data_IF_416499393913
#
_entry.id   IF_416499393913
#
_cell.length_a   1.000
_cell.length_b   1.000
_cell.length_c   1.000
_cell.angle_alpha   90.00
_cell.angle_beta   90.00
_cell.angle_gamma   90.00
#
_symmetry.space_group_name_H-M   'P 1'
#
loop_
_entity.id
_entity.type
_entity.pdbx_description
1 polymer ?
#
# COMPACT_ATOMS: atom_id res chain seq x y z
N UNK A 1 -17.35 24.09 -13.67
CA UNK A 1 -17.34 24.62 -12.58
C UNK A 1 -16.27 23.86 -12.18
N UNK A 2 -15.73 24.44 -11.06
CA UNK A 2 -14.68 23.78 -9.82
C UNK A 2 -15.36 23.15 -8.98
N UNK A 3 -15.27 21.88 -8.45
CA UNK A 3 -16.14 21.62 -7.59
C UNK A 3 -16.10 21.85 -6.19
N UNK A 4 -16.61 21.69 -5.40
CA UNK A 4 -16.31 22.25 -3.64
C UNK A 4 -16.12 20.58 -2.77
N UNK A 5 -15.89 20.68 -1.59
CA UNK A 5 -15.17 19.95 -0.99
C UNK A 5 -15.92 18.59 -0.26
N UNK A 6 -17.22 19.25 -0.55
CA UNK A 6 -18.15 17.96 -0.79
C UNK A 6 -18.70 17.04 -1.48
N UNK A 7 -18.35 17.95 -3.21
CA UNK A 7 -18.65 17.40 -4.35
C UNK A 7 -17.41 15.91 -4.52
N UNK A 8 -16.53 16.98 -4.53
CA UNK A 8 -14.97 16.38 -4.80
C UNK A 8 -14.57 15.36 -3.77
N UNK A 9 -14.65 15.19 -2.48
CA UNK A 9 -14.43 14.00 -1.37
C UNK A 9 -15.50 12.58 -1.68
N UNK A 10 -16.66 12.98 -2.44
CA UNK A 10 -17.57 12.18 -2.87
C UNK A 10 -17.50 11.57 -4.13
N UNK A 11 -16.67 12.27 -4.67
CA UNK A 11 -16.43 11.30 -5.97
C UNK A 11 -14.91 10.45 -5.72
N UNK A 12 -13.80 11.31 -4.82
CA UNK A 12 -12.89 10.56 -4.51
C UNK A 12 -13.41 8.80 -3.45
N UNK A 13 -14.24 9.52 -2.54
CA UNK A 13 -14.76 8.23 -2.27
C UNK A 13 -15.25 6.92 -2.95
N UNK A 14 -15.85 7.58 -3.76
CA UNK A 14 -16.55 6.26 -5.03
C UNK A 14 -15.33 6.07 -5.89
N UNK A 15 -14.01 6.82 -6.49
CA UNK A 15 -13.17 6.36 -7.02
C UNK A 15 -11.71 5.64 -6.14
N UNK A 16 -11.84 5.68 -4.81
CA UNK A 16 -11.78 4.68 -4.05
C UNK A 16 -12.22 3.30 -3.56
N UNK A 17 -13.45 3.24 -3.87
CA UNK A 17 -14.40 1.83 -4.04
C UNK A 17 -13.73 0.89 -4.45
N UNK A 18 -13.97 1.08 -6.05
CA UNK A 18 -13.22 0.00 -6.66
C UNK A 18 -11.66 -0.65 -6.49
N UNK A 19 -10.95 0.15 -6.35
CA UNK A 19 -9.61 -0.79 -5.77
C UNK A 19 -9.44 -1.10 -4.63
N UNK A 20 -10.59 -0.86 -3.65
CA UNK A 20 -10.63 -1.14 -2.42
C UNK A 20 -10.90 -2.92 -2.33
N UNK A 21 -12.01 -2.90 -3.21
CA UNK A 21 -12.65 -3.72 -3.17
C UNK A 21 -12.42 -5.32 -4.17
N UNK A 22 -11.85 -4.51 -5.26
CA UNK A 22 -10.77 -5.33 -6.22
C UNK A 22 -9.48 -5.90 -5.24
N UNK A 23 -9.26 -4.94 -4.73
CA UNK A 23 -7.49 -5.47 -3.93
C UNK A 23 -8.09 -6.76 -2.80
N UNK A 24 -9.37 -6.63 -2.06
CA UNK A 24 -9.92 -7.44 -0.81
C UNK A 24 -10.14 -8.28 -1.36
N UNK A 25 -10.80 -8.19 -2.53
CA UNK A 25 -11.67 -9.43 -2.97
C UNK A 25 -10.63 -10.43 -3.68
N UNK A 26 -9.60 -9.97 -4.46
CA UNK A 26 -7.95 -10.46 -5.12
C UNK A 26 -7.83 -11.32 -3.87
N UNK A 27 -7.40 -10.65 -3.19
CA UNK A 27 -5.96 -11.27 -1.81
C UNK A 27 -6.95 -12.18 -1.14
N UNK A 28 -8.32 -12.19 -0.67
CA UNK A 28 -9.29 -12.91 -0.32
C UNK A 28 -9.15 -13.95 -1.23
N UNK A 29 -9.63 -14.23 -2.39
CA UNK A 29 -9.45 -15.50 -3.24
C UNK A 29 -8.16 -15.92 -3.11
N UNK A 30 -7.03 -15.54 -2.82
CA UNK A 30 -6.55 -16.30 -2.53
C UNK A 30 -6.00 -16.79 -1.17
N UNK A 31 -6.19 -16.40 -0.18
CA UNK A 31 -6.03 -16.75 1.19
C UNK A 31 -7.52 -17.88 0.86
N UNK A 32 -8.43 -18.09 0.64
CA UNK A 32 -8.89 -19.09 -0.07
C UNK A 32 -8.81 -20.50 -0.27
N UNK A 33 -8.03 -19.68 -1.39
CA UNK A 33 -7.43 -21.24 -1.90
C UNK A 33 -6.20 -21.79 -1.98
N UNK A 34 -5.03 -20.87 -0.58
CA UNK A 34 -4.28 -21.75 -0.27
C UNK A 34 -4.06 -22.09 1.03
N UNK A 35 -4.97 -21.87 1.76
CA UNK A 35 -5.64 -22.58 3.17
C UNK A 35 -6.49 -24.03 2.56
N UNK A 36 -5.74 -24.85 3.46
CA UNK A 36 -6.15 -25.71 3.61
C UNK A 36 -6.49 -26.21 5.48
N UNK A 37 -7.70 -26.35 5.51
CA UNK A 37 -8.40 -26.23 7.04
C UNK A 37 -7.69 -24.84 7.77
N UNK A 38 -8.54 -23.58 7.50
CA UNK A 38 -8.17 -22.65 7.76
C UNK A 38 -8.38 -22.57 9.49
N UNK A 39 -7.09 -21.84 10.53
CA UNK A 39 -7.58 -21.91 11.44
C UNK A 39 -7.35 -20.60 12.08
N UNK A 40 -8.02 -20.36 13.31
CA UNK A 40 -8.39 -18.90 13.41
C UNK A 40 -7.61 -18.00 13.16
N UNK A 41 -5.74 -18.22 13.82
CA UNK A 41 -5.28 -17.27 13.64
C UNK A 41 -4.71 -17.07 11.96
N UNK A 42 -4.52 -17.90 11.20
CA UNK A 42 -4.45 -17.86 9.59
C UNK A 42 -5.28 -16.71 9.04
N UNK A 43 -7.14 -17.15 9.94
CA UNK A 43 -8.47 -15.97 9.40
C UNK A 43 -7.60 -14.64 9.70
N UNK A 44 -6.84 -14.50 10.96
CA UNK A 44 -6.92 -13.54 11.58
C UNK A 44 -5.83 -12.33 10.92
N UNK A 45 -4.65 -13.38 10.64
CA UNK A 45 -3.63 -12.89 9.91
C UNK A 45 -3.65 -12.76 8.50
N UNK A 46 -4.18 -13.44 7.54
CA UNK A 46 -4.82 -13.23 6.61
C UNK A 46 -5.73 -11.92 6.15
N UNK A 47 -6.46 -12.02 6.72
CA UNK A 47 -7.71 -10.74 7.03
C UNK A 47 -7.22 -9.54 7.92
N UNK A 48 -6.60 -9.39 8.27
CA UNK A 48 -5.84 -8.27 9.10
C UNK A 48 -4.51 -7.80 8.49
N UNK A 49 -3.76 -8.59 7.81
CA UNK A 49 -2.64 -7.98 6.86
C UNK A 49 -2.98 -7.70 5.58
N UNK A 50 -4.30 -7.78 5.03
CA UNK A 50 -5.20 -7.35 3.85
C UNK A 50 -5.75 -6.27 4.39
N UNK A 51 -6.32 -5.99 5.28
CA UNK A 51 -7.31 -4.43 6.25
C UNK A 51 -6.20 -3.41 6.23
N UNK A 52 -4.88 -4.00 6.98
CA UNK A 52 -3.67 -3.65 7.68
C UNK A 52 -2.94 -2.50 6.68
N UNK A 53 -2.61 -3.60 5.22
CA UNK A 53 -2.31 -2.98 4.31
C UNK A 53 -2.98 -1.72 3.45
N UNK A 54 -3.96 -1.91 3.65
CA UNK A 54 -4.82 -0.81 2.52
C UNK A 54 -5.04 0.15 3.52
N UNK A 55 -5.91 -0.16 4.93
CA UNK A 55 -5.92 1.09 5.82
C UNK A 55 -4.76 2.03 6.11
N UNK A 56 -3.46 1.27 6.19
CA UNK A 56 -2.70 2.11 6.23
C UNK A 56 -1.54 3.03 5.03
N UNK A 57 -2.20 2.34 4.08
CA UNK A 57 -1.84 3.37 2.58
C UNK A 57 -2.71 4.31 2.50
N UNK A 58 -4.01 3.81 2.65
CA UNK A 58 -4.85 5.06 2.56
C UNK A 58 -4.86 6.02 3.59
N UNK A 59 -3.86 6.09 5.06
CA UNK A 59 -4.21 7.20 6.25
C UNK A 59 -2.86 7.88 6.22
N UNK A 60 -1.62 7.10 5.29
CA UNK A 60 -0.56 7.44 5.02
C UNK A 60 -0.76 8.84 3.79
N UNK A 61 -0.72 8.05 2.85
CA UNK A 61 -0.95 8.69 1.61
C UNK A 61 -2.15 9.71 1.31
N UNK A 62 -3.50 10.25 2.19
CA UNK A 62 -4.12 10.78 2.19
C UNK A 62 -4.04 11.93 2.85
N UNK A 63 -3.00 11.71 3.72
CA UNK A 63 -2.69 13.69 4.42
C UNK A 63 -1.96 14.37 3.08
N UNK A 64 -0.83 13.81 1.88
CA UNK A 64 0.07 14.34 1.20
C UNK A 64 -1.10 14.73 -0.12
N UNK A 65 -1.97 13.70 -0.42
CA UNK A 65 -3.22 13.58 -1.91
C UNK A 65 -3.95 15.44 -1.73
N UNK A 66 -4.24 14.93 0.18
CA UNK A 66 -5.22 16.51 0.28
C UNK A 66 -4.96 17.49 0.54
N UNK A 67 -3.28 17.46 0.85
CA UNK A 67 -2.57 18.85 0.86
C UNK A 67 -2.13 19.13 -0.69
N UNK A 68 -1.95 18.11 -1.46
CA UNK A 68 -2.07 18.91 -2.81
C UNK A 68 -3.35 19.13 -3.83
N UNK A 69 -4.30 18.79 -2.89
CA UNK A 69 -5.33 19.17 -3.70
C UNK A 69 -5.91 20.83 -3.19
N UNK A 70 -5.35 20.75 -1.89
CA UNK A 70 -5.92 22.32 -1.34
C UNK A 70 -5.09 23.02 -1.90
N UNK A 71 -3.70 22.98 -1.95
CA UNK A 71 -2.64 23.93 -2.46
C UNK A 71 -2.73 24.51 -3.66
N UNK A 72 -3.54 23.54 -4.59
CA UNK A 72 -3.83 23.56 -6.41
C UNK A 72 -4.64 23.97 -6.43
N UNK A 73 -5.85 24.40 -5.51
CA UNK A 73 -6.79 24.88 -5.94
C UNK A 73 -8.10 24.55 -6.45
N UNK A 74 -8.13 22.90 -6.48
CA UNK A 74 -8.40 22.35 -7.10
C UNK A 74 -10.05 21.72 -6.98
N UNK A 75 -10.54 22.37 -5.66
CA UNK A 75 -11.31 22.40 -4.75
C UNK A 75 -11.81 23.98 -4.65
N UNK A 76 -12.69 24.80 -4.84
CA UNK A 76 -13.11 25.95 -4.55
C UNK A 76 -14.05 26.12 -3.33
N UNK A 77 -13.85 26.91 -2.09
CA UNK A 77 -14.23 27.15 -1.19
C UNK A 77 -14.40 28.58 -0.83
N UNK A 78 -15.30 29.48 -0.70
CA UNK A 78 -14.91 31.17 -0.23
C UNK A 78 -14.02 30.99 1.13
N UNK A 79 -13.82 32.03 1.35
CA UNK A 79 -12.76 31.92 3.15
C UNK A 79 -13.40 31.69 3.89
N UNK A 80 -14.53 32.34 3.97
CA UNK A 80 -15.56 32.24 4.86
C UNK A 80 -16.32 31.04 5.14
N UNK A 81 -16.58 29.85 4.02
CA UNK A 81 -16.54 28.60 3.88
C UNK A 81 -15.67 28.07 4.90
N UNK A 82 -14.44 28.00 4.78
CA UNK A 82 -13.16 27.43 4.83
C UNK A 82 -13.37 27.39 6.47
N UNK A 83 -13.10 28.88 6.89
CA UNK A 83 -13.28 29.42 8.14
C UNK A 83 -14.14 28.36 8.74
N UNK A 84 -15.32 28.61 8.44
CA UNK A 84 -16.78 27.91 8.97
C UNK A 84 -16.91 26.35 9.49
N UNK A 85 -15.92 25.71 8.01
CA UNK A 85 -15.27 24.14 8.29
C UNK A 85 -14.81 23.88 9.20
N UNK A 86 -13.10 24.52 9.38
CA UNK A 86 -12.48 24.45 10.07
C UNK A 86 -13.14 24.87 11.71
N UNK A 87 -14.08 25.57 12.21
CA UNK A 87 -14.64 25.58 13.31
C UNK A 87 -15.62 24.71 13.62
N UNK A 88 -16.34 24.49 12.49
CA UNK A 88 -17.47 23.25 12.69
C UNK A 88 -16.95 21.84 13.52
N UNK A 89 -15.83 21.53 12.69
CA UNK A 89 -14.81 19.95 12.64
C UNK A 89 -14.24 20.12 13.74
N UNK A 90 -14.99 20.88 15.08
CA UNK A 90 -14.25 20.53 16.36
C UNK A 90 -13.80 19.09 16.47
N UNK A 91 -12.95 18.61 16.01
CA UNK A 91 -12.22 17.28 16.38
C UNK A 91 -11.39 16.87 17.93
N UNK A 92 -12.05 16.92 18.97
CA UNK A 92 -11.32 16.64 20.38
C UNK A 92 -10.50 15.41 19.93
N UNK A 93 -8.99 15.71 21.53
CA UNK A 93 -7.91 15.48 21.09
C UNK A 93 -8.16 13.51 20.94
N UNK A 94 -8.97 12.99 21.75
CA UNK A 94 -9.32 11.56 20.73
C UNK A 94 -9.78 11.17 19.55
N UNK A 95 -10.65 11.76 18.79
CA UNK A 95 -10.85 11.68 17.68
C UNK A 95 -9.59 11.64 17.05
N UNK A 96 -8.28 12.63 17.12
CA UNK A 96 -7.62 12.71 16.44
C UNK A 96 -6.53 11.39 16.22
N UNK A 97 -7.12 10.62 17.54
CA UNK A 97 -5.86 9.49 17.28
C UNK A 97 -6.15 8.41 16.30
N UNK A 98 -8.00 8.27 16.13
CA UNK A 98 -8.38 7.61 14.82
C UNK A 98 -8.01 8.02 13.66
N UNK A 99 -7.75 9.01 13.13
CA UNK A 99 -7.29 9.10 12.06
C UNK A 99 -5.63 8.94 11.79
N UNK A 100 -5.15 8.46 12.89
CA UNK A 100 -3.28 8.56 12.54
C UNK A 100 -3.56 7.18 11.65
N UNK A 101 -2.39 6.88 10.67
CA UNK A 101 -2.20 5.64 10.41
C UNK A 101 -2.12 5.02 11.08
N UNK A 102 -1.47 4.24 12.48
CA UNK A 102 -1.53 3.17 13.07
C UNK A 102 -2.56 3.20 14.02
N UNK A 103 -3.25 4.08 14.44
CA UNK A 103 -4.12 4.26 15.66
C UNK A 103 -5.62 3.49 14.26
N UNK A 104 -6.02 4.30 13.39
CA UNK A 104 -6.65 3.61 12.56
C UNK A 104 -6.35 2.04 11.97
N UNK A 105 -5.29 1.98 11.64
CA UNK A 105 -4.92 0.59 11.67
C UNK A 105 -5.41 -0.33 12.77
N UNK A 106 -4.63 -0.01 13.72
CA UNK A 106 -4.59 -1.03 15.58
C UNK A 106 -6.50 -1.25 15.00
N UNK A 107 -7.36 0.03 15.02
CA UNK A 107 -8.83 -0.04 15.43
C UNK A 107 -9.32 -1.19 14.21
N UNK A 108 -8.91 -0.97 13.28
CA UNK A 108 -9.77 -1.88 11.93
C UNK A 108 -9.07 -3.38 12.08
N UNK A 109 -8.05 -3.73 12.42
CA UNK A 109 -7.18 -4.69 12.81
C UNK A 109 -8.17 -5.53 14.23
N UNK A 110 -8.72 -4.63 15.61
CA UNK A 110 -9.19 -5.16 16.62
C UNK A 110 -10.79 -5.36 15.68
N UNK A 111 -11.41 -4.66 15.08
CA UNK A 111 -12.56 -5.13 13.75
C UNK A 111 -12.32 -6.50 13.53
N UNK A 112 -11.42 -6.64 12.33
CA UNK A 112 -11.26 -7.79 11.67
C UNK A 112 -10.89 -9.04 13.28
N UNK A 113 -10.49 -8.81 14.07
CA UNK A 113 -10.33 -10.15 15.30
C UNK A 113 -11.75 -10.40 15.75
N UNK A 114 -12.34 -9.39 15.77
CA UNK A 114 -14.04 -9.44 17.05
C UNK A 114 -14.69 -10.53 15.35
N UNK A 115 -14.77 -9.66 14.08
CA UNK A 115 -15.32 -10.35 12.94
C UNK A 115 -14.90 -12.04 12.91
N UNK A 116 -13.51 -12.50 12.84
CA UNK A 116 -12.73 -13.26 12.72
C UNK A 116 -13.55 -14.31 14.03
N UNK A 117 -13.44 -14.36 14.93
CA UNK A 117 -13.51 -14.49 16.24
C UNK A 117 -15.20 -15.16 16.21
N UNK A 118 -15.84 -14.53 16.09
CA UNK A 118 -17.53 -14.35 15.62
C UNK A 118 -17.74 -15.56 14.33
N UNK A 119 -16.96 -15.36 13.39
CA UNK A 119 -17.17 -16.31 12.34
C UNK A 119 -16.46 -17.81 12.76
N UNK A 120 -15.52 -18.08 13.86
CA UNK A 120 -14.85 -19.19 13.95
C UNK A 120 -16.31 -19.73 14.94
N UNK A 121 -16.78 -19.20 15.75
CA UNK A 121 -17.81 -19.35 16.81
C UNK A 121 -19.35 -19.75 16.03
N UNK A 122 -19.49 -19.80 14.72
CA UNK A 122 -20.20 -20.07 13.93
C UNK A 122 -20.25 -21.76 13.38
N UNK A 123 -19.37 -22.17 13.58
CA UNK A 123 -18.80 -23.67 13.44
C UNK A 123 -18.38 -23.90 11.88
N UNK A 124 -17.35 -25.23 11.66
CA UNK A 124 -16.95 -25.37 10.70
C UNK A 124 -16.80 -25.46 9.08
N UNK A 125 -18.22 -25.77 9.01
CA UNK A 125 -18.92 -25.98 7.85
C UNK A 125 -18.91 -24.32 7.48
N UNK A 126 -19.15 -23.27 8.32
CA UNK A 126 -19.06 -21.83 7.81
C UNK A 126 -18.05 -21.16 7.76
N UNK A 127 -17.09 -21.74 7.84
CA UNK A 127 -15.37 -21.25 7.91
C UNK A 127 -15.40 -20.11 6.54
N UNK A 128 -15.59 -20.97 5.57
CA UNK A 128 -15.13 -20.77 3.74
C UNK A 128 -15.78 -19.58 3.91
N UNK A 129 -17.23 -19.42 3.60
CA UNK A 129 -17.78 -18.92 2.97
C UNK A 129 -18.19 -17.51 3.91
N UNK A 130 -18.07 -17.66 5.70
CA UNK A 130 -17.88 -16.69 5.99
C UNK A 130 -16.99 -15.56 6.02
N UNK A 131 -15.36 -16.11 5.84
CA UNK A 131 -13.91 -15.54 4.90
C UNK A 131 -14.78 -14.68 3.55
N UNK A 132 -15.05 -15.53 2.95
CA UNK A 132 -15.62 -14.62 1.27
C UNK A 132 -16.12 -13.58 1.88
N UNK A 133 -17.38 -13.89 2.57
CA UNK A 133 -18.03 -12.54 3.11
C UNK A 133 -17.42 -11.30 3.54
N UNK A 134 -16.67 -11.75 4.61
CA UNK A 134 -16.08 -10.74 5.43
C UNK A 134 -14.94 -9.98 4.77
N UNK A 135 -14.02 -10.91 3.57
CA UNK A 135 -13.03 -10.22 3.00
C UNK A 135 -13.56 -9.40 1.84
N UNK A 136 -14.76 -9.79 1.25
CA UNK A 136 -14.86 -8.80 0.16
C UNK A 136 -16.01 -8.37 0.01
N UNK A 137 -16.88 -8.41 1.50
CA UNK A 137 -17.62 -7.44 1.65
C UNK A 137 -17.91 -6.50 2.55
N UNK A 138 -17.75 -7.38 3.94
CA UNK A 138 -17.74 -6.41 5.10
C UNK A 138 -16.63 -5.86 5.61
N UNK A 139 -15.34 -6.23 5.13
CA UNK A 139 -14.21 -5.72 5.45
C UNK A 139 -14.22 -4.11 4.53
N UNK A 140 -13.93 -4.92 3.01
CA UNK A 140 -14.14 -3.63 2.39
C UNK A 140 -15.20 -2.34 2.94
N UNK A 141 -16.47 -2.44 3.06
CA UNK A 141 -17.14 -1.42 3.65
C UNK A 141 -16.91 -0.97 4.79
N UNK A 142 -15.87 -1.65 6.28
CA UNK A 142 -15.22 -1.24 7.74
C UNK A 142 -14.36 -0.25 6.53
N UNK A 143 -13.76 -0.55 5.53
CA UNK A 143 -12.12 0.38 5.35
C UNK A 143 -13.14 1.87 4.63
N UNK A 144 -14.20 1.24 3.68
CA UNK A 144 -14.27 2.64 2.64
C UNK A 144 -15.51 3.84 4.13
N UNK A 145 -16.30 3.40 5.25
CA UNK A 145 -15.91 3.65 5.92
C UNK A 145 -15.31 4.43 7.12
N UNK A 146 -14.08 3.84 7.25
CA UNK A 146 -13.24 4.85 8.11
C UNK A 146 -12.42 5.45 6.84
N UNK A 147 -12.70 5.59 6.12
CA UNK A 147 -12.02 6.46 4.98
C UNK A 147 -12.97 7.70 4.95
N UNK A 148 -13.85 7.54 4.91
CA UNK A 148 -15.26 8.47 4.68
C UNK A 148 -15.32 9.09 6.03
N UNK A 149 -14.98 8.76 7.11
CA UNK A 149 -14.68 9.15 8.11
C UNK A 149 -13.60 10.20 8.51
N UNK A 150 -12.44 9.68 7.61
CA UNK A 150 -11.42 10.01 7.75
C UNK A 150 -10.92 11.50 7.00
N UNK A 151 -11.93 11.24 5.90
CA UNK A 151 -11.57 12.47 4.57
C UNK A 151 -11.79 13.92 5.42
N UNK A 152 -13.00 14.14 6.14
CA UNK A 152 -13.29 15.67 6.49
C UNK A 152 -11.95 16.03 7.17
N UNK A 153 -11.38 15.09 8.27
CA UNK A 153 -9.98 15.45 9.19
C UNK A 153 -9.00 15.71 8.30
N UNK A 154 -8.59 15.09 7.17
CA UNK A 154 -7.62 15.23 5.98
C UNK A 154 -7.40 16.64 5.30
N UNK A 155 -8.81 17.02 4.45
CA UNK A 155 -9.14 18.38 4.16
C UNK A 155 -9.16 19.19 5.33
N UNK A 156 -9.37 19.08 6.84
CA UNK A 156 -9.23 20.41 7.84
C UNK A 156 -7.96 20.05 7.63
N UNK A 157 -7.20 19.24 8.05
CA UNK A 157 -5.93 19.52 8.11
C UNK A 157 -4.72 19.97 7.63
N UNK A 158 -5.16 19.62 5.86
CA UNK A 158 -4.31 20.62 4.81
C UNK A 158 -5.00 22.39 4.52
N UNK A 159 -5.85 22.14 5.18
CA UNK A 159 -6.61 23.66 5.15
C UNK A 159 -5.61 24.43 6.35
N UNK A 160 -5.49 24.08 7.79
CA UNK A 160 -4.74 24.52 9.09
C UNK A 160 -3.33 24.40 8.16
N UNK A 161 -2.93 23.85 7.47
CA UNK A 161 -1.55 23.75 7.36
C UNK A 161 -1.73 25.15 5.96
N UNK A 162 -2.22 25.04 5.22
CA UNK A 162 -2.25 26.37 4.12
C UNK A 162 -2.55 27.23 4.85
N UNK A 163 -3.15 27.99 5.85
CA UNK A 163 -3.29 28.97 6.64
C UNK A 163 -2.27 29.13 7.65
N UNK A 164 -1.76 28.28 7.81
CA UNK A 164 -0.74 28.79 8.71
C UNK A 164 0.85 27.60 8.50
N UNK A 165 1.29 27.80 7.21
CA UNK A 165 2.74 27.39 6.83
C UNK A 165 3.74 27.48 7.66
N UNK A 166 3.89 28.45 8.07
CA UNK A 166 4.96 28.84 8.86
C UNK A 166 5.19 28.01 10.46
N UNK A 167 4.42 27.85 10.84
CA UNK A 167 4.54 27.09 12.01
C UNK A 167 4.25 25.96 12.05
N UNK A 168 3.89 25.00 10.92
CA UNK A 168 3.74 23.96 10.43
C UNK A 168 4.56 22.84 10.89
N UNK A 169 5.09 22.04 11.96
CA UNK A 169 6.19 21.47 12.26
C UNK A 169 6.43 20.16 11.40
N UNK A 170 7.09 20.36 10.57
CA UNK A 170 7.59 19.20 9.04
C UNK A 170 8.01 18.40 9.83
N UNK A 171 7.73 17.10 9.41
CA UNK A 171 8.74 16.17 9.83
C UNK A 171 9.09 15.04 8.14
N UNK A 172 10.48 15.48 8.06
CA UNK A 172 11.40 15.26 7.04
C UNK A 172 10.84 13.55 6.69
N UNK A 173 10.55 13.06 5.95
CA UNK A 173 10.37 11.59 5.08
C UNK A 173 11.80 11.87 4.47
N UNK A 174 12.34 10.53 3.95
CA UNK A 174 13.38 10.06 3.21
C UNK A 174 12.33 8.88 1.98
N UNK A 175 12.98 8.65 1.01
CA UNK A 175 12.31 8.11 0.16
C UNK A 175 12.64 6.18 0.49
N UNK A 176 14.19 5.86 1.27
CA UNK A 176 13.88 4.66 1.71
C UNK A 176 13.16 4.28 3.01
N UNK A 177 12.79 5.63 3.25
CA UNK A 177 11.61 5.27 4.73
C UNK A 177 10.25 4.36 4.01
N UNK A 178 9.51 5.54 3.29
CA UNK A 178 8.84 4.89 2.72
C UNK A 178 8.64 3.81 1.81
N UNK A 179 10.25 3.30 1.31
CA UNK A 179 10.30 1.70 0.71
C UNK A 179 10.06 0.17 1.50
N UNK A 180 10.53 1.18 2.87
CA UNK A 180 10.65 0.43 3.87
C UNK A 180 9.07 0.15 4.04
N UNK A 181 8.44 1.10 4.49
CA UNK A 181 7.06 0.83 5.16
C UNK A 181 6.45 0.51 3.76
N UNK A 182 6.14 0.59 2.72
CA UNK A 182 5.85 -0.26 1.18
C UNK A 182 5.90 -1.83 1.14
N UNK A 183 7.85 -2.35 1.58
CA UNK A 183 8.31 -3.62 1.69
C UNK A 183 7.42 -4.36 2.88
N UNK A 184 7.44 -4.01 4.37
CA UNK A 184 7.32 -4.31 5.33
C UNK A 184 5.52 -4.64 5.14
N UNK A 185 4.85 -3.64 4.23
CA UNK A 185 3.51 -4.30 4.26
C UNK A 185 2.85 -5.19 2.89
N UNK A 186 4.11 -5.25 2.22
CA UNK A 186 3.98 -5.86 1.01
C UNK A 186 4.39 -7.62 1.61
N UNK A 187 5.46 -7.92 2.80
CA UNK A 187 6.19 -9.06 2.90
C UNK A 187 4.44 -9.83 4.16
N UNK A 188 4.02 -8.60 4.63
CA UNK A 188 3.35 -8.75 5.75
C UNK A 188 2.24 -9.67 4.90
N UNK A 189 1.18 -9.07 4.26
CA UNK A 189 0.26 -9.80 2.78
C UNK A 189 1.04 -11.23 2.60
N UNK A 190 2.54 -11.38 2.01
CA UNK A 190 3.04 -12.37 0.87
C UNK A 190 3.20 -14.03 2.19
N UNK A 191 3.56 -12.95 3.46
CA UNK A 191 3.87 -13.79 4.36
C UNK A 191 2.38 -14.86 4.79
N UNK A 192 1.13 -13.70 5.29
CA UNK A 192 -0.21 -14.12 5.08
C UNK A 192 -0.97 -15.12 4.56
N UNK A 193 -0.17 -14.66 3.13
CA UNK A 193 -1.61 -15.63 1.64
C UNK A 193 -0.53 -16.77 1.74
N UNK A 194 1.07 -17.04 1.55
CA UNK A 194 1.83 -18.03 1.41
C UNK A 194 2.52 -19.01 2.18
N UNK A 195 2.23 -19.02 3.43
CA UNK A 195 2.88 -19.74 4.76
C UNK A 195 1.73 -20.62 4.62
N UNK A 196 0.75 -20.58 4.26
CA UNK A 196 -0.32 -21.74 4.44
C UNK A 196 -0.13 -22.77 3.46
N UNK A 197 0.36 -21.94 2.08
CA UNK A 197 0.31 -22.89 1.06
C UNK A 197 1.66 -24.21 1.24
N UNK A 198 2.18 -24.13 2.24
CA UNK A 198 3.47 -25.40 2.63
C UNK A 198 2.68 -26.59 2.94
N UNK A 199 1.52 -26.58 3.94
CA UNK A 199 0.18 -27.80 4.08
C UNK A 199 -0.23 -28.32 2.70
N UNK A 200 -0.04 -27.83 1.78
CA UNK A 200 -0.75 -28.55 0.61
C UNK A 200 0.33 -29.47 -0.21
N UNK A 201 -0.43 -30.97 -0.91
CA UNK A 201 0.52 -32.20 -0.88
C UNK A 201 0.96 -31.37 -1.90
N UNK A 202 0.95 -30.86 -2.79
CA UNK A 202 2.13 -30.23 -4.03
C UNK A 202 2.95 -29.90 -3.97
N UNK A 203 2.65 -29.10 -2.23
CA UNK A 203 4.24 -28.29 -1.82
C UNK A 203 5.14 -29.67 -0.63
N UNK A 204 4.43 -30.76 -0.44
CA UNK A 204 5.56 -31.58 0.28
C UNK A 204 6.66 -31.63 -0.26
N UNK A 205 7.79 -31.79 0.86
CA UNK A 205 8.79 -31.71 0.53
C UNK A 205 9.35 -33.63 0.95
N UNK A 206 8.52 -34.47 1.11
CA UNK A 206 8.68 -36.21 1.36
C UNK A 206 9.22 -36.54 0.28
N UNK A 207 9.67 -36.47 -0.83
CA UNK A 207 10.19 -36.19 -2.02
C UNK A 207 11.21 -35.94 -2.22
N UNK A 208 11.97 -34.92 -1.66
CA UNK A 208 12.51 -34.47 -1.78
C UNK A 208 12.49 -32.87 -2.78
N UNK A 209 13.80 -31.76 -2.45
CA UNK A 209 13.68 -30.90 -3.11
C UNK A 209 13.59 -31.04 -5.10
N UNK A 210 14.42 -31.78 -5.20
CA UNK A 210 14.63 -32.20 -6.95
C UNK A 210 13.42 -32.76 -7.31
N UNK A 211 12.13 -33.10 -6.99
CA UNK A 211 10.87 -33.37 -7.24
C UNK A 211 10.63 -32.50 -8.28
N UNK A 212 10.45 -33.15 -9.99
CA UNK A 212 9.84 -32.37 -10.71
C UNK A 212 8.67 -31.55 -10.33
N UNK A 213 7.44 -32.40 -10.14
CA UNK A 213 6.25 -31.58 -9.62
C UNK A 213 6.49 -30.33 -8.56
N UNK A 214 7.20 -30.80 -8.18
CA UNK A 214 7.67 -29.28 -6.53
C UNK A 214 8.27 -28.39 -7.21
N UNK A 215 9.19 -28.92 -8.03
CA UNK A 215 10.28 -27.79 -8.91
C UNK A 215 8.96 -26.58 -9.29
N UNK A 216 8.09 -27.08 -10.59
CA UNK A 216 6.86 -26.77 -11.19
C UNK A 216 6.21 -25.95 -10.16
N UNK A 217 5.92 -26.84 -9.89
CA UNK A 217 4.75 -26.14 -8.57
C UNK A 217 5.35 -24.51 -7.98
N UNK A 218 6.24 -24.68 -7.22
CA UNK A 218 6.95 -23.68 -6.44
C UNK A 218 7.68 -22.75 -7.61
N UNK A 219 7.93 -22.99 -8.65
CA UNK A 219 8.21 -21.77 -9.88
C UNK A 219 7.04 -21.55 -9.82
N UNK A 220 5.85 -21.72 -10.03
CA UNK A 220 4.26 -20.98 -10.50
C UNK A 220 4.41 -20.23 -9.06
N UNK A 221 4.89 -20.94 -7.67
CA UNK A 221 4.35 -19.79 -6.71
C UNK A 221 5.29 -18.50 -6.81
N UNK A 222 6.38 -18.97 -6.88
CA UNK A 222 7.51 -18.08 -6.97
C UNK A 222 7.18 -16.20 -8.10
N UNK A 223 6.91 -17.31 -9.26
CA UNK A 223 6.49 -16.19 -10.48
C UNK A 223 4.77 -15.55 -10.16
N UNK A 224 3.84 -16.08 -9.63
CA UNK A 224 3.14 -15.20 -8.61
C UNK A 224 3.17 -13.93 -8.08
N UNK A 225 3.96 -14.59 -6.88
CA UNK A 225 4.82 -13.68 -6.08
C UNK A 225 5.29 -12.54 -6.07
N UNK A 226 6.36 -12.59 -7.07
CA UNK A 226 6.69 -12.07 -8.11
C UNK A 226 5.91 -10.40 -8.49
N UNK A 227 4.78 -11.00 -9.64
CA UNK A 227 3.90 -10.67 -10.12
C UNK A 227 2.94 -9.68 -9.74
N UNK A 228 2.37 -10.22 -8.07
CA UNK A 228 1.58 -9.19 -7.23
C UNK A 228 2.88 -8.43 -6.76
N UNK A 229 4.17 -8.45 -6.28
CA UNK A 229 5.16 -7.27 -5.59
C UNK A 229 5.51 -6.47 -6.56
N UNK A 230 5.48 -6.87 -7.85
CA UNK A 230 5.34 -5.92 -9.07
C UNK A 230 4.50 -5.20 -9.36
N UNK A 231 3.29 -5.43 -9.24
CA UNK A 231 1.93 -4.88 -9.42
C UNK A 231 1.90 -3.97 -8.17
N UNK A 232 2.37 -4.01 -6.86
CA UNK A 232 2.20 -3.03 -5.64
C UNK A 232 3.55 -2.03 -6.15
N UNK A 233 4.91 -2.01 -6.91
CA UNK A 233 5.81 -1.57 -7.20
C UNK A 233 5.79 -0.49 -7.59
N UNK A 234 4.38 -0.99 -8.93
CA UNK A 234 4.40 0.51 -9.88
C UNK A 234 2.86 1.54 -9.97
N UNK A 235 2.92 1.37 -8.31
CA UNK A 235 1.85 2.63 -7.81
C UNK A 235 2.51 3.78 -7.99
N UNK A 236 1.36 4.20 -8.53
CA UNK A 236 1.98 5.97 -8.41
C UNK A 236 1.91 6.94 -7.19
N UNK A 237 2.51 7.67 -6.81
CA UNK A 237 2.49 8.12 -5.95
C UNK A 237 2.56 10.12 -6.06
N UNK A 238 3.38 10.23 -7.32
CA UNK A 238 3.51 11.59 -7.27
C UNK A 238 3.11 13.05 -7.13
N UNK A 239 1.24 12.56 -6.60
CA UNK A 239 0.40 13.60 -6.49
C UNK A 239 0.86 13.79 -4.62
N UNK A 240 0.61 12.50 -3.75
CA UNK A 240 1.05 12.66 -2.79
C UNK A 240 2.43 13.24 -2.08
N UNK A 241 3.73 13.01 -2.82
CA UNK A 241 4.91 13.49 -3.00
C UNK A 241 5.12 15.11 -2.87
N UNK A 242 4.06 15.40 -3.94
CA UNK A 242 3.93 17.14 -4.32
C UNK A 242 3.56 17.57 -3.15
N UNK A 243 1.94 16.71 -2.61
CA UNK A 243 1.91 17.53 -1.34
C UNK A 243 2.89 17.44 0.07
N UNK A 244 3.08 16.21 0.07
CA UNK A 244 4.44 16.27 1.12
C UNK A 244 5.98 17.46 1.24
N UNK A 245 5.92 17.99 -0.56
CA UNK A 245 6.99 18.68 -0.76
C UNK A 245 6.36 20.37 -0.75
N UNK A 246 5.06 20.49 -0.78
CA UNK A 246 4.48 21.81 -0.78
C UNK A 246 4.78 22.19 1.00
N UNK A 247 4.52 21.00 1.52
CA UNK A 247 4.40 21.89 3.29
C UNK A 247 6.34 21.15 3.78
N UNK A 248 6.86 21.03 2.93
CA UNK A 248 8.56 21.08 3.59
C UNK A 248 8.95 19.60 4.29
N UNK A 249 7.78 18.66 4.43
CA UNK A 249 7.89 17.36 4.57
C UNK A 249 9.11 15.84 4.01
N UNK A 250 9.59 16.60 2.72
CA UNK A 250 10.61 16.31 2.36
C UNK A 250 11.96 16.11 2.58
N UNK A 251 12.57 15.45 3.14
CA UNK A 251 14.41 15.71 3.53
C UNK A 251 14.93 16.34 2.71
N UNK A 252 15.73 17.48 2.56
CA UNK A 252 16.61 17.61 1.61
C UNK A 252 17.82 16.76 0.68
N UNK A 253 17.93 15.49 1.42
CA UNK A 253 18.62 14.40 0.64
C UNK A 253 17.88 13.10 0.54
N UNK A 254 16.44 13.85 0.23
CA UNK A 254 15.20 12.52 -0.58
C UNK A 254 15.45 11.30 -1.12
N UNK A 255 16.20 11.36 -1.97
CA UNK A 255 16.60 10.90 -2.71
C UNK A 255 18.09 10.50 -3.09
N UNK A 256 18.52 9.68 -1.70
CA UNK A 256 20.44 9.79 -1.46
C UNK A 256 21.13 9.24 -2.77
N UNK A 257 20.97 8.00 -3.52
CA UNK A 257 21.35 7.55 -4.22
C UNK A 257 20.25 7.80 -5.57
N UNK A 258 20.92 7.88 -6.93
CA UNK A 258 20.36 7.36 -8.67
C UNK A 258 20.04 6.34 -8.19
N UNK A 259 18.60 5.87 -9.25
CA UNK A 259 18.35 4.69 -9.15
C UNK A 259 18.91 3.86 -10.09
N UNK A 260 19.34 2.18 -10.07
CA UNK A 260 19.94 1.20 -11.08
C UNK A 260 19.98 1.63 -12.35
N UNK A 261 21.07 1.19 -13.15
CA UNK A 261 21.06 1.98 -14.94
C UNK A 261 20.27 0.65 -15.62
N UNK A 262 20.07 -0.16 -14.61
CA UNK A 262 19.01 -1.49 -15.75
C UNK A 262 17.65 -1.04 -15.68
N UNK A 263 17.52 -0.78 -14.28
CA UNK A 263 15.89 -0.22 -13.87
C UNK A 263 15.54 0.72 -14.93
N UNK A 264 16.68 1.99 -15.14
CA UNK A 264 16.53 3.53 -15.31
C UNK A 264 16.50 3.05 -17.06
N UNK A 265 16.76 2.16 -17.22
CA UNK A 265 17.45 1.92 -19.12
C UNK A 265 16.35 1.53 -20.35
N UNK A 266 15.87 0.43 -19.39
CA UNK A 266 14.76 -0.41 -19.88
C UNK A 266 13.20 0.02 -19.69
N UNK A 267 12.38 -0.08 -20.57
CA UNK A 267 11.14 0.08 -20.60
C UNK A 267 10.36 -1.13 -19.60
N UNK A 268 9.37 -0.55 -18.67
CA UNK A 268 9.19 -1.18 -17.56
C UNK A 268 8.28 -2.65 -18.29
N UNK A 269 7.75 -3.10 -19.12
CA UNK A 269 7.52 -4.31 -19.54
C UNK A 269 8.47 -5.18 -19.86
N UNK A 270 9.43 -4.72 -20.40
CA UNK A 270 10.55 -5.48 -20.79
C UNK A 270 11.66 -6.43 -19.50
N UNK A 271 11.24 -4.98 -18.36
CA UNK A 271 11.91 -5.55 -17.34
C UNK A 271 10.98 -6.51 -16.65
N UNK A 272 9.90 -6.70 -16.85
CA UNK A 272 8.95 -7.34 -15.79
C UNK A 272 9.08 -8.72 -16.65
N UNK A 273 9.40 -9.23 -17.74
CA UNK A 273 9.34 -10.32 -18.50
C UNK A 273 10.88 -10.95 -17.98
N UNK A 274 12.32 -9.79 -17.95
CA UNK A 274 13.41 -10.31 -17.67
C UNK A 274 13.20 -10.95 -16.13
N UNK A 275 12.69 -10.56 -15.30
CA UNK A 275 12.04 -10.87 -13.94
C UNK A 275 11.82 -11.63 -13.81
N UNK A 276 10.64 -12.44 -14.88
CA UNK A 276 10.21 -13.50 -14.67
C UNK A 276 11.22 -14.41 -15.32
N UNK A 277 11.38 -14.40 -16.21
CA UNK A 277 12.77 -15.45 -16.70
C UNK A 277 13.50 -15.74 -15.38
N UNK A 278 14.23 -14.94 -15.02
CA UNK A 278 15.00 -14.60 -13.68
C UNK A 278 14.34 -15.30 -12.65
N UNK A 279 13.26 -14.84 -11.98
CA UNK A 279 12.79 -16.05 -10.87
C UNK A 279 12.28 -17.67 -11.09
N UNK A 280 11.98 -17.69 -12.84
CA UNK A 280 11.79 -18.99 -12.53
C UNK A 280 12.70 -20.02 -12.91
N UNK A 281 13.88 -19.14 -13.49
CA UNK A 281 15.40 -19.73 -12.95
C UNK A 281 16.11 -20.20 -12.00
N UNK A 282 15.60 -18.89 -10.94
CA UNK A 282 16.08 -18.69 -9.45
C UNK A 282 15.54 -19.97 -8.89
N UNK A 283 14.06 -20.17 -9.34
CA UNK A 283 13.35 -21.35 -8.72
C UNK A 283 13.57 -22.66 -8.61
N UNK A 284 14.15 -22.74 -10.35
CA UNK A 284 14.80 -24.42 -10.59
C UNK A 284 16.59 -24.50 -9.53
N UNK A 285 17.34 -23.54 -9.64
CA UNK A 285 18.48 -23.73 -9.36
C UNK A 285 17.99 -23.35 -7.95
N UNK A 286 17.59 -22.97 -6.90
CA UNK A 286 17.42 -23.06 -5.03
C UNK A 286 16.99 -24.30 -4.90
N UNK A 287 15.80 -25.05 -5.81
CA UNK A 287 15.40 -26.50 -5.55
C UNK A 287 16.81 -27.48 -5.86
N UNK A 288 17.51 -27.18 -6.83
CA UNK A 288 18.37 -27.97 -7.04
C UNK A 288 19.73 -27.46 -6.10
N UNK A 289 20.04 -26.49 -5.84
CA UNK A 289 21.01 -26.31 -4.33
C UNK A 289 20.78 -26.73 -3.38
N UNK A 290 19.27 -26.54 -2.77
CA UNK A 290 18.72 -27.53 -1.57
C UNK A 290 19.45 -28.98 -1.56
N UNK A 291 19.02 -29.34 -2.52
CA UNK A 291 18.62 -31.08 -2.82
C UNK A 291 20.43 -31.40 -2.59
N UNK A 292 21.39 -30.28 -3.28
CA UNK A 292 22.91 -31.15 -3.37
C UNK A 292 23.34 -30.56 -1.98
N UNK A 293 22.55 -29.72 -0.95
CA UNK A 293 23.38 -29.15 0.20
C UNK A 293 22.72 -30.23 1.46
N UNK A 294 21.40 -31.20 0.84
CA UNK A 294 21.03 -32.19 1.84
C UNK A 294 20.40 -31.23 3.12
N UNK A 295 19.81 -30.27 2.64
CA UNK A 295 19.04 -29.22 3.64
C UNK A 295 17.98 -29.96 4.30
N UNK A 296 17.50 -29.67 5.81
CA UNK A 296 16.52 -30.38 6.05
C UNK A 296 15.27 -29.78 5.41
N UNK A 297 14.81 -30.52 5.22
CA UNK A 297 12.84 -30.67 4.44
C UNK A 297 12.05 -29.66 5.00
N UNK A 298 12.18 -28.46 5.02
CA UNK A 298 11.42 -27.30 5.85
C UNK A 298 10.98 -26.27 4.65
N UNK A 299 9.54 -26.10 4.43
CA UNK A 299 9.04 -25.32 3.55
C UNK A 299 9.35 -23.56 3.85
N UNK A 300 9.39 -23.34 5.06
CA UNK A 300 9.58 -22.03 5.88
C UNK A 300 10.92 -21.41 5.47
N UNK A 301 12.24 -21.96 5.45
CA UNK A 301 13.54 -21.36 5.83
C UNK A 301 13.40 -21.56 4.34
N UNK A 302 12.93 -22.50 3.43
CA UNK A 302 13.36 -22.51 1.81
C UNK A 302 12.73 -21.61 1.36
N UNK A 303 11.23 -20.81 1.48
CA UNK A 303 10.47 -20.20 1.27
C UNK A 303 11.57 -18.93 1.31
N UNK A 304 12.02 -18.43 2.33
CA UNK A 304 12.52 -16.89 3.18
C UNK A 304 13.54 -16.95 1.91
N UNK A 305 14.58 -18.26 1.90
CA UNK A 305 15.53 -17.95 1.00
C UNK A 305 15.58 -17.80 -0.58
N UNK A 306 13.95 -18.29 -1.18
CA UNK A 306 13.71 -18.16 -2.56
C UNK A 306 13.11 -16.86 -2.07
N UNK A 307 12.56 -16.07 -1.62
CA UNK A 307 12.06 -14.92 -1.47
C UNK A 307 13.37 -13.94 -1.71
N UNK A 308 14.47 -14.16 -1.20
CA UNK A 308 15.42 -12.67 -1.08
C UNK A 308 15.75 -12.12 -2.26
N UNK A 309 15.54 -13.08 -4.03
CA UNK A 309 16.17 -11.99 -5.30
C UNK A 309 14.14 -11.26 -5.65
N UNK A 310 13.65 -11.80 -4.60
CA UNK A 310 11.95 -11.06 -5.27
C UNK A 310 11.93 -9.45 -4.25
N UNK A 311 12.85 -9.89 -3.47
CA UNK A 311 12.54 -8.93 -2.12
C UNK A 311 13.59 -7.62 -2.94
N UNK A 312 14.60 -8.10 -3.69
CA UNK A 312 15.97 -6.97 -4.30
C UNK A 312 15.27 -6.37 -5.33
N UNK A 313 14.31 -7.23 -6.48
CA UNK A 313 13.54 -6.97 -7.48
C UNK A 313 12.42 -5.90 -7.22
N UNK A 314 11.77 -6.41 -6.15
CA UNK A 314 10.85 -5.20 -5.49
C UNK A 314 11.42 -4.10 -5.12
N UNK A 315 12.19 -4.05 -4.26
CA UNK A 315 13.22 -2.85 -3.77
C UNK A 315 13.55 -2.04 -5.00
N UNK A 316 14.37 -2.82 -6.06
CA UNK A 316 15.13 -1.76 -7.26
C UNK A 316 13.62 -0.97 -7.71
N UNK A 317 12.75 -1.75 -7.91
CA UNK A 317 11.89 -1.86 -9.17
C UNK A 317 10.73 -0.31 -8.21
N UNK A 318 10.59 -0.64 -6.94
CA UNK A 318 9.87 0.34 -6.36
C UNK A 318 10.53 1.67 -5.88
N UNK A 319 11.94 1.82 -5.49
CA UNK A 319 12.66 3.08 -5.53
C UNK A 319 12.70 3.61 -6.93
N UNK A 320 13.17 2.82 -8.02
CA UNK A 320 13.03 3.41 -9.49
C UNK A 320 11.39 4.44 -9.34
N UNK A 321 10.56 3.81 -9.16
CA UNK A 321 8.98 4.24 -9.47
C UNK A 321 8.60 5.42 -7.87
N UNK A 322 9.52 5.10 -7.09
CA UNK A 322 9.36 6.31 -6.32
C UNK A 322 10.41 7.85 -6.81
N UNK A 323 11.30 7.60 -7.05
CA UNK A 323 12.56 8.26 -7.88
C UNK A 323 11.43 8.99 -8.97
N UNK A 324 11.33 8.55 -9.88
CA UNK A 324 10.36 8.93 -11.04
C UNK A 324 9.26 9.49 -10.58
N UNK A 325 8.14 9.40 -9.79
CA UNK A 325 7.19 10.18 -8.94
C UNK A 325 8.41 11.41 -7.90
N UNK A 326 9.26 11.34 -7.74
CA UNK A 326 9.53 12.54 -7.13
C UNK A 326 10.19 13.61 -8.20
N UNK A 327 10.74 13.19 -9.11
CA UNK A 327 11.00 14.07 -10.09
C UNK A 327 10.00 14.63 -10.95
N UNK A 328 9.13 13.86 -11.10
CA UNK A 328 7.52 14.59 -11.56
C UNK A 328 6.86 15.19 -10.62
N UNK A 329 6.94 15.24 -9.20
CA UNK A 329 6.40 16.49 -8.38
C UNK A 329 7.40 17.51 -8.14
N UNK A 330 8.58 17.29 -8.08
CA UNK A 330 9.73 18.42 -8.73
C UNK A 330 8.90 19.35 -9.83
N UNK A 331 8.80 18.67 -10.88
CA UNK A 331 8.78 19.90 -12.17
C UNK A 331 7.43 20.60 -11.80
N UNK A 332 6.62 19.50 -11.31
CA UNK A 332 4.63 20.09 -11.31
C UNK A 332 5.07 21.03 -9.94
N UNK A 333 6.31 21.15 -9.07
CA UNK A 333 6.33 21.86 -7.94
C UNK A 333 6.95 23.21 -8.61
N UNK A 334 7.87 23.09 -9.55
CA UNK A 334 8.48 24.43 -10.12
C UNK A 334 7.53 25.20 -11.58
N UNK A 335 6.62 24.45 -11.71
CA UNK A 335 5.39 24.92 -12.37
C UNK A 335 4.40 25.89 -11.88
N UNK A 336 3.64 25.12 -10.58
CA UNK A 336 3.07 25.28 -9.75
C UNK A 336 4.16 27.74 -9.13
N UNK A 337 5.32 27.19 -8.36
CA UNK A 337 6.05 28.24 -8.27
C UNK A 337 6.11 29.44 -8.63
N UNK A 338 6.13 28.65 -10.64
CA UNK A 338 6.30 30.57 -11.62
C UNK A 338 5.30 30.73 -11.95
N UNK A 339 4.04 29.86 -11.71
CA UNK A 339 2.43 30.83 -11.87
C UNK A 339 2.29 31.30 -10.55
N UNK A 340 2.56 31.06 -9.57
CA UNK A 340 2.37 31.53 -7.82
C UNK A 340 2.86 33.45 -8.14
N UNK A 341 4.55 33.37 -8.73
CA UNK A 341 5.27 34.41 -8.68
C UNK A 341 4.71 35.60 -9.90
N UNK A 342 4.06 35.21 -10.58
CA UNK A 342 3.45 35.55 -12.19
C UNK A 342 2.20 36.29 -11.27
N UNK A 343 1.14 35.75 -11.07
CA UNK A 343 0.21 35.84 -10.06
C UNK A 343 0.19 36.93 -9.31
N UNK A 344 1.63 36.92 -8.22
CA UNK A 344 1.80 37.79 -7.26
C UNK A 344 2.15 39.43 -7.63
N UNK A 345 3.53 38.86 -8.98
CA UNK A 345 3.62 39.90 -9.91
C UNK A 345 2.67 40.91 -10.70
N UNK A 346 1.34 40.24 -10.77
CA UNK A 346 0.47 41.19 -11.54
C UNK A 346 -0.18 41.71 -10.48
N UNK A 347 -0.53 41.21 -8.99
CA UNK A 347 -1.43 41.81 -8.32
C UNK A 347 -0.37 43.14 -7.31
N UNK A 348 0.96 42.90 -7.35
CA UNK A 348 1.20 43.98 -7.04
C UNK A 348 1.71 44.91 -7.94
N UNK A 349 1.12 45.34 -9.06
CA UNK A 349 0.86 45.91 -10.04
C UNK A 349 -0.05 46.65 -10.57
N UNK A 350 -1.02 46.12 -9.42
CA UNK A 350 -2.42 46.53 -9.74
C UNK A 350 -2.42 47.63 -8.29
#
# INVERSE_FOLDING_TARGET
>A
MIPNFDTFSTRYLRAACIPVVVVSALLTSSLLRNVIDISLWEMVAGLGAICLSIVWSMMRDGRGYWVYTVFTMRVYETPEEIARRIEHLSLGGASRLFYQPLAASLLTLTVVVLLSLAAWLCGPQYRYPLIGLLGVVLLPAVMLWQLDRSVPFLIRQAMMIHKDKANYASRPRRLPACLAEDLLLGLLVNFALVLPIGRKAEFSLAAGYGNPAFIVAFMILLTIVMLFMFFFAIRPRRYVILGDMLIGNIAADFAPCAPWALTARLARPWRLVIWLIAVALWSVAICLLFQMLKLPQSFVPFYLCSLLPIVLIYCAERYQALYDNHLEAQEMRQRYETIAAAVNAKLNKA
#
